data_IF_224797812988
#
_entry.id   IF_224797812988
#
_cell.length_a   1.000
_cell.length_b   1.000
_cell.length_c   1.000
_cell.angle_alpha   90.00
_cell.angle_beta   90.00
_cell.angle_gamma   90.00
#
_symmetry.space_group_name_H-M   'P 1'
#
loop_
_entity.id
_entity.type
_entity.pdbx_description
1 polymer ?
#
# COMPACT_ATOMS: atom_id res chain seq x y z
N UNK A 1 -5.40 13.59 -3.34
CA UNK A 1 -6.37 11.67 -3.83
C UNK A 1 -5.70 10.71 -3.46
N UNK A 2 -6.34 9.71 -2.76
CA UNK A 2 -5.76 8.20 -1.94
C UNK A 2 -4.52 8.11 -2.84
N UNK A 3 -4.94 8.13 -4.33
CA UNK A 3 -4.35 7.46 -5.03
C UNK A 3 -2.62 7.99 -4.39
N UNK A 4 -2.30 9.10 -5.06
CA UNK A 4 -1.41 10.12 -4.66
C UNK A 4 -0.73 9.89 -3.27
N UNK A 5 -1.57 9.51 -2.42
CA UNK A 5 -0.79 9.39 -1.00
C UNK A 5 -0.48 7.82 -0.92
N UNK A 6 -0.99 6.77 -1.58
CA UNK A 6 -0.37 5.58 -1.60
C UNK A 6 1.07 5.80 -2.66
N UNK A 7 0.82 6.04 -3.93
CA UNK A 7 2.39 6.44 -4.30
C UNK A 7 3.34 7.17 -3.55
N UNK A 8 2.95 8.20 -2.86
CA UNK A 8 3.62 8.37 -1.76
C UNK A 8 4.24 7.83 -1.10
N UNK A 9 3.76 6.52 0.15
CA UNK A 9 3.80 5.75 0.59
C UNK A 9 5.09 4.53 -0.41
N UNK A 10 4.63 3.93 -1.32
CA UNK A 10 5.31 3.24 -2.13
C UNK A 10 6.77 3.62 -2.26
N UNK A 11 6.82 5.41 -2.81
CA UNK A 11 7.79 5.76 -3.07
C UNK A 11 8.85 5.75 -2.22
N UNK A 12 8.82 6.31 -0.65
CA UNK A 12 9.25 6.08 0.13
C UNK A 12 9.99 4.55 0.74
N UNK A 13 9.03 3.65 0.81
CA UNK A 13 8.97 2.42 1.18
C UNK A 13 10.11 1.82 -0.07
N UNK A 14 10.39 2.20 -1.21
CA UNK A 14 10.68 1.61 -2.34
C UNK A 14 12.50 2.41 -2.34
N UNK A 15 12.39 3.25 -1.90
CA UNK A 15 13.58 4.24 -2.17
C UNK A 15 13.42 5.23 -3.36
N UNK A 16 11.81 5.14 -4.00
CA UNK A 16 11.98 5.76 -5.37
C UNK A 16 11.17 7.48 -5.19
N UNK A 17 11.70 8.55 -5.66
CA UNK A 17 10.82 9.45 -5.77
C UNK A 17 9.42 9.52 -6.82
N UNK A 18 8.28 9.56 -6.29
CA UNK A 18 7.16 9.79 -6.36
C UNK A 18 6.73 10.06 -8.12
N UNK A 19 7.68 10.78 -8.66
CA UNK A 19 7.46 11.36 -10.08
C UNK A 19 8.41 10.33 -10.91
N UNK A 20 9.35 9.42 -10.73
CA UNK A 20 10.08 8.16 -11.06
C UNK A 20 9.46 6.89 -10.46
N UNK A 21 8.49 6.93 -10.06
CA UNK A 21 7.65 5.97 -9.57
C UNK A 21 6.85 5.26 -11.07
N UNK A 22 6.73 4.28 -11.48
CA UNK A 22 5.78 3.61 -12.60
C UNK A 22 4.71 3.81 -12.70
N UNK A 23 3.59 4.02 -13.71
CA UNK A 23 2.32 4.67 -13.61
C UNK A 23 1.66 3.53 -12.93
N UNK A 24 1.75 1.96 -13.39
CA UNK A 24 1.56 0.67 -12.88
C UNK A 24 2.28 0.57 -11.39
N UNK A 25 1.75 0.23 -10.59
CA UNK A 25 2.31 0.08 -9.29
C UNK A 25 2.56 -1.81 -8.83
N UNK A 26 3.67 -2.70 -9.33
CA UNK A 26 3.32 -3.93 -8.40
C UNK A 26 4.83 -4.43 -8.71
N UNK A 27 5.11 -5.81 -8.78
CA UNK A 27 6.15 -6.46 -8.45
C UNK A 27 7.10 -6.18 -9.75
N UNK A 28 6.03 -6.41 -10.84
CA UNK A 28 6.64 -6.82 -12.18
C UNK A 28 7.14 -4.66 -12.92
N UNK A 29 7.15 -3.70 -12.06
CA UNK A 29 7.38 -2.69 -12.86
C UNK A 29 7.98 -1.79 -11.81
N UNK A 30 8.00 -2.10 -10.33
CA UNK A 30 8.09 -1.48 -9.56
C UNK A 30 9.90 -1.81 -9.10
N UNK A 31 10.91 -1.27 -9.15
CA UNK A 31 12.42 -2.12 -8.98
C UNK A 31 12.38 -2.50 -7.65
N UNK A 32 12.81 -3.59 -7.34
CA UNK A 32 13.22 -3.99 -5.81
C UNK A 32 11.66 -4.53 -4.79
N UNK A 33 10.71 -4.63 -5.77
CA UNK A 33 9.67 -5.68 -4.99
C UNK A 33 10.18 -6.84 -4.89
N UNK A 34 10.11 -6.74 -3.48
CA UNK A 34 10.53 -8.16 -2.73
C UNK A 34 9.54 -8.57 -1.13
N UNK A 35 9.15 -10.17 -1.56
CA UNK A 35 8.67 -10.19 -0.64
C UNK A 35 9.33 -9.32 0.82
N UNK A 36 9.89 -9.04 1.26
CA UNK A 36 10.19 -8.11 2.49
C UNK A 36 9.96 -6.63 2.14
N UNK A 37 10.23 -5.78 0.85
CA UNK A 37 9.55 -4.79 0.60
C UNK A 37 8.35 -4.98 0.91
N UNK A 38 7.30 -5.65 0.60
CA UNK A 38 5.66 -5.93 0.43
C UNK A 38 5.73 -6.12 1.94
N UNK A 39 6.31 -6.39 3.20
CA UNK A 39 5.78 -6.41 4.39
C UNK A 39 5.81 -5.25 4.87
N UNK A 40 7.18 -4.40 4.36
CA UNK A 40 7.33 -3.07 4.88
C UNK A 40 6.37 -2.05 4.40
N UNK A 41 6.22 -2.12 2.96
CA UNK A 41 4.93 -1.39 2.25
C UNK A 41 3.83 -1.69 3.30
N UNK A 42 3.37 -2.68 4.23
CA UNK A 42 1.70 -3.05 4.93
C UNK A 42 1.97 -2.35 5.86
N UNK A 43 3.03 -2.66 6.59
CA UNK A 43 3.77 -1.55 7.97
C UNK A 43 3.73 0.03 7.51
N UNK A 44 3.92 0.41 7.03
CA UNK A 44 4.19 1.62 6.06
C UNK A 44 2.90 1.88 5.64
N UNK A 45 1.99 1.74 4.82
CA UNK A 45 0.31 1.61 5.16
C UNK A 45 -0.06 2.23 6.15
N UNK A 46 -0.53 0.54 7.30
CA UNK A 46 -0.77 1.06 8.26
C UNK A 46 -0.98 2.06 9.43
N UNK A 47 1.24 2.32 9.05
CA UNK A 47 1.25 3.65 9.82
C UNK A 47 1.03 4.93 9.10
N UNK A 48 0.57 4.90 7.76
CA UNK A 48 0.38 6.20 7.43
C UNK A 48 -1.21 6.64 6.88
N UNK A 49 -2.25 5.45 7.24
CA UNK A 49 -3.25 5.65 7.18
C UNK A 49 -3.85 5.39 8.69
N UNK A 50 -3.65 4.79 9.40
CA UNK A 50 -3.81 4.74 10.94
C UNK A 50 -5.09 3.19 11.34
N UNK A 51 -4.74 2.20 10.08
CA UNK A 51 -5.18 1.21 10.36
C UNK A 51 -4.41 -0.63 10.07
N UNK A 52 -5.24 -1.43 10.58
CA UNK A 52 -4.77 -2.55 10.98
C UNK A 52 -4.82 -3.23 9.46
N UNK A 53 -3.78 -4.16 9.10
CA UNK A 53 -3.85 -4.96 7.49
C UNK A 53 -3.76 -6.70 7.89
N UNK A 54 -4.77 -7.04 8.10
CA UNK A 54 -4.38 -8.77 8.23
C UNK A 54 -3.45 -8.89 6.78
N UNK A 55 -1.63 -9.83 8.22
CA UNK A 55 -0.97 -10.24 7.08
C UNK A 55 -1.16 -11.55 6.08
N UNK A 56 -2.63 -12.49 6.27
CA UNK A 56 -2.92 -12.85 5.03
C UNK A 56 -3.73 -12.80 3.79
N UNK A 57 -3.70 -10.95 3.90
CA UNK A 57 -4.06 -10.28 2.54
C UNK A 57 -3.02 -9.63 1.95
N UNK A 58 -1.25 -9.65 2.60
CA UNK A 58 -0.28 -9.35 1.96
C UNK A 58 -0.41 -10.10 0.19
N UNK A 59 -0.68 -11.14 -0.01
CA UNK A 59 -0.69 -11.55 -1.85
C UNK A 59 -1.25 -10.60 -2.31
N UNK A 60 -2.65 -10.60 -1.60
CA UNK A 60 -3.59 -9.86 -2.86
C UNK A 60 -2.99 -8.49 -2.96
N UNK A 61 -3.00 -7.72 -1.69
CA UNK A 61 -2.43 -6.16 -1.86
C UNK A 61 -1.01 -5.78 -2.21
N UNK A 62 -0.83 -6.78 -3.71
CA UNK A 62 0.43 -6.40 -4.20
C UNK A 62 0.23 -5.56 -5.52
N UNK A 63 -0.70 -5.15 -5.31
CA UNK A 63 -1.07 -3.54 -6.84
C UNK A 63 -1.62 -2.41 -6.11
N UNK A 64 -1.31 -1.52 -7.25
CA UNK A 64 -1.56 -0.20 -6.47
C UNK A 64 -3.16 0.28 -6.41
N UNK A 65 -3.38 -0.04 -7.48
CA UNK A 65 -5.49 -0.29 -7.45
C UNK A 65 -6.01 -1.57 -6.53
N UNK A 66 -5.75 -2.80 -5.96
CA UNK A 66 -5.81 -3.08 -5.31
C UNK A 66 -5.58 -3.14 -3.68
N UNK A 67 -4.36 -2.18 -3.75
CA UNK A 67 -4.32 -1.02 -1.94
C UNK A 67 -5.48 -0.01 -2.06
N UNK A 68 -5.12 0.95 -3.16
CA UNK A 68 -6.36 1.72 -3.40
C UNK A 68 -8.07 1.35 -2.51
N UNK A 69 -8.15 0.70 -3.56
CA UNK A 69 -9.55 -0.01 -3.13
C UNK A 69 -9.90 -0.46 -2.06
N UNK A 70 -8.74 -1.41 -1.04
CA UNK A 70 -8.75 -1.88 0.11
C UNK A 70 -9.06 -0.44 0.93
N UNK A 71 -8.14 0.18 1.22
CA UNK A 71 -7.69 1.76 1.93
C UNK A 71 -9.18 2.69 1.55
N UNK A 72 -9.99 2.46 0.26
CA UNK A 72 -11.14 3.16 0.40
C UNK A 72 -12.23 1.86 1.11
N UNK A 73 -12.15 0.94 0.85
CA UNK A 73 -12.88 0.06 1.71
C UNK A 73 -12.94 0.22 3.17
N UNK A 74 -11.68 0.48 3.53
CA UNK A 74 -11.26 0.44 4.89
C UNK A 74 -11.67 2.06 5.87
N UNK A 75 -11.42 2.52 4.67
CA UNK A 75 -11.24 4.22 5.39
C UNK A 75 -12.80 4.73 5.03
N UNK A 76 -13.52 4.14 4.30
CA UNK A 76 -15.23 4.41 4.52
C UNK A 76 -16.26 4.23 5.83
N UNK A 77 -15.59 2.73 6.08
CA UNK A 77 -16.03 2.09 7.32
C UNK A 77 -15.57 2.80 8.49
N UNK A 78 -16.05 3.60 9.42
CA UNK A 78 -15.86 4.48 10.62
C UNK A 78 -15.96 3.60 12.48
N UNK A 79 -14.77 3.47 12.55
CA UNK A 79 -14.35 2.74 13.47
C UNK A 79 -15.05 1.88 14.05
N UNK A 80 -15.42 0.58 13.83
CA UNK A 80 -15.94 -0.22 14.51
C UNK A 80 -15.90 -1.77 14.07
N UNK A 81 -14.84 -2.04 14.01
CA UNK A 81 -14.44 -3.81 13.29
C UNK A 81 -13.04 -4.36 14.04
N UNK A 82 -12.55 -4.25 15.07
CA UNK A 82 -11.50 -5.02 15.57
C UNK A 82 -12.96 -5.67 16.26
N UNK A 83 -13.17 -7.18 15.87
CA UNK A 83 -13.73 -7.84 16.59
C UNK A 83 -13.19 -9.40 16.64
#
# INVERSE_FOLDING_TARGET
MLETRVREVVGSVFGVAPDELPERLDPDTVPGWTSLRQIQLMMALENAFGIEIDPNLLPALASGPAIVQYLEETLAVPDGTAR
#
